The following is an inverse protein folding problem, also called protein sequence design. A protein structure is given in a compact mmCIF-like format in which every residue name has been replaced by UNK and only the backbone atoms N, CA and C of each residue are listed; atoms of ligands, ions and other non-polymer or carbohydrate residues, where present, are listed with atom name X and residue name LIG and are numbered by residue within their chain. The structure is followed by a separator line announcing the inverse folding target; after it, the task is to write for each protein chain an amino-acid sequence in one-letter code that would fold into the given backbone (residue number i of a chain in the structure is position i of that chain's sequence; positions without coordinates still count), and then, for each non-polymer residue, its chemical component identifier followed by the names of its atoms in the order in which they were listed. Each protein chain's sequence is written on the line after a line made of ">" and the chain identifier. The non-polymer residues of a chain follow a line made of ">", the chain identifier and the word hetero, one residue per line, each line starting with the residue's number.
data_IF_436863488259
#
_entry.id   IF_436863488259
#
_cell.length_a   1.000
_cell.length_b   1.000
_cell.length_c   1.000
_cell.angle_alpha   90.00
_cell.angle_beta   90.00
_cell.angle_gamma   90.00
#
_symmetry.space_group_name_H-M   'P 1'
#
loop_
_entity.id
_entity.type
_entity.pdbx_description
1 polymer ?
#
# COMPACT_ATOMS: atom_id res chain seq x y z
N UNK A 1 -14.21 -9.33 -13.27
CA UNK A 1 -13.91 -9.94 -12.14
C UNK A 1 -12.51 -9.46 -11.75
N UNK A 2 -12.43 -8.51 -10.43
CA UNK A 2 -11.50 -8.23 -10.19
C UNK A 2 -10.42 -8.69 -9.57
N UNK A 3 -9.28 -8.44 -10.09
CA UNK A 3 -8.36 -9.32 -8.78
C UNK A 3 -7.30 -8.41 -8.06
N UNK A 4 -6.50 -8.81 -6.78
CA UNK A 4 -5.72 -7.74 -6.53
C UNK A 4 -4.74 -7.60 -7.49
N UNK A 5 -4.59 -6.23 -7.98
CA UNK A 5 -3.85 -5.91 -8.34
C UNK A 5 -2.33 -5.76 -7.26
N UNK A 6 -1.38 -5.80 -8.17
CA UNK A 6 -0.44 -5.71 -6.99
C UNK A 6 0.84 -5.14 -8.05
N UNK A 7 1.85 -4.18 -7.75
CA UNK A 7 2.84 -3.67 -8.02
C UNK A 7 3.71 -3.94 -7.37
N UNK A 8 4.90 -3.85 -7.60
CA UNK A 8 6.44 -4.12 -6.94
C UNK A 8 7.33 -2.61 -7.60
N UNK A 9 8.06 -2.45 -6.22
CA UNK A 9 8.86 -1.18 -6.41
C UNK A 9 10.21 -1.69 -5.63
N UNK A 10 11.19 -0.81 -5.94
CA UNK A 10 12.35 -0.38 -5.33
C UNK A 10 12.81 0.48 -4.55
N UNK A 11 12.81 0.67 -3.45
CA UNK A 11 12.89 1.37 -2.58
C UNK A 11 14.00 1.33 -1.55
N UNK A 12 15.27 1.87 -1.99
CA UNK A 12 16.27 1.69 -0.95
C UNK A 12 17.15 1.08 -0.97
N UNK A 13 16.90 0.49 -2.41
CA UNK A 13 17.45 -1.19 -2.46
C UNK A 13 16.53 -2.08 -1.87
N UNK A 14 15.57 -2.01 -1.63
CA UNK A 14 14.72 -3.24 -1.43
C UNK A 14 13.45 -3.12 -1.92
N UNK A 15 12.91 -4.72 -2.43
CA UNK A 15 12.10 -4.69 -3.20
C UNK A 15 10.90 -4.50 -2.44
N UNK A 16 9.56 -4.01 -2.77
CA UNK A 16 8.25 -3.90 -2.02
C UNK A 16 7.29 -4.26 -2.78
N UNK A 17 6.80 -5.25 -2.24
CA UNK A 17 5.25 -6.05 -2.86
C UNK A 17 4.56 -4.39 -2.40
N UNK A 18 3.29 -4.01 -3.37
CA UNK A 18 2.44 -3.11 -3.20
C UNK A 18 1.15 -3.79 -3.28
N UNK A 19 -0.03 -3.90 -2.77
CA UNK A 19 -1.69 -3.75 -3.05
C UNK A 19 -2.41 -3.19 -1.78
N UNK A 20 -3.51 -2.98 -2.53
CA UNK A 20 -4.41 -2.33 -1.61
C UNK A 20 -4.87 -3.62 -0.99
N UNK A 21 -5.10 -3.39 0.71
CA UNK A 21 -5.95 -4.56 1.68
C UNK A 21 -7.08 -3.54 2.06
N UNK A 22 -8.02 -4.23 2.40
CA UNK A 22 -9.05 -4.06 3.36
C UNK A 22 -8.64 -4.14 4.87
N UNK A 23 -9.22 -3.16 5.18
CA UNK A 23 -8.78 -3.21 6.53
C UNK A 23 -10.16 -2.91 7.70
N UNK A 24 -10.35 -3.60 8.71
CA UNK A 24 -11.27 -3.89 9.71
C UNK A 24 -10.61 -2.60 11.60
N UNK A 25 -10.85 -1.83 11.32
CA UNK A 25 -10.26 -0.96 12.49
C UNK A 25 -11.64 -1.39 13.32
N UNK A 26 -12.45 -1.17 13.50
CA UNK A 26 -13.59 -1.64 13.79
C UNK A 26 -14.93 -1.97 13.19
N UNK A 27 -15.63 -2.44 14.13
CA UNK A 27 -17.07 -2.61 13.44
C UNK A 27 -17.79 -1.76 12.91
N UNK A 28 -17.49 -0.69 12.97
CA UNK A 28 -18.22 0.28 12.36
C UNK A 28 -17.85 0.94 11.17
N UNK A 29 -16.33 0.38 10.82
CA UNK A 29 -16.26 1.11 9.47
C UNK A 29 -15.17 -0.61 8.61
N UNK A 30 -16.16 -1.07 8.03
CA UNK A 30 -15.10 -1.82 6.78
C UNK A 30 -14.75 -1.45 5.82
N UNK A 31 -15.12 -0.53 5.18
CA UNK A 31 -14.37 -0.01 4.52
C UNK A 31 -13.61 0.81 4.31
N UNK A 32 -12.74 1.06 4.99
CA UNK A 32 -11.54 1.30 5.13
C UNK A 32 -10.59 0.30 4.40
N UNK A 33 -9.30 1.12 3.51
CA UNK A 33 -8.51 0.45 2.93
C UNK A 33 -6.94 1.36 2.85
N UNK A 34 -6.35 0.31 3.05
CA UNK A 34 -5.05 0.56 2.91
C UNK A 34 -4.03 -0.16 1.65
N UNK A 35 -3.36 1.01 1.18
CA UNK A 35 -1.80 0.65 0.73
C UNK A 35 -0.76 0.35 1.04
N UNK A 36 -0.84 -1.51 1.31
CA UNK A 36 0.29 -2.25 2.10
C UNK A 36 1.64 -2.22 0.84
N UNK A 37 2.67 -1.58 1.64
CA UNK A 37 4.50 -1.93 1.06
C UNK A 37 4.93 -2.73 1.98
N UNK A 38 5.12 -4.10 1.12
CA UNK A 38 5.30 -5.31 2.04
C UNK A 38 6.93 -5.93 1.77
N UNK A 39 7.37 -5.65 2.59
CA UNK A 39 9.31 -6.46 1.82
C UNK A 39 9.61 -7.63 2.14
N UNK A 40 8.18 -8.66 3.13
CA UNK A 40 8.82 -10.06 3.73
C UNK A 40 9.49 -9.91 5.01
N UNK A 41 9.75 -8.73 5.34
CA UNK A 41 10.02 -8.75 7.02
C UNK A 41 8.96 -7.56 7.58
N UNK A 42 9.15 -6.95 6.28
CA UNK A 42 8.10 -5.52 7.74
C UNK A 42 7.09 -5.36 6.26
N UNK A 43 6.14 -4.42 7.38
CA UNK A 43 4.52 -4.37 6.28
C UNK A 43 4.67 -2.42 6.80
N UNK A 44 4.41 -1.86 5.86
CA UNK A 44 3.55 -0.36 5.98
C UNK A 44 2.38 -0.18 5.30
N UNK A 45 1.55 0.97 5.73
CA UNK A 45 0.23 0.91 5.39
C UNK A 45 0.10 2.53 5.44
N UNK A 46 -0.73 2.92 4.27
CA UNK A 46 -1.00 3.73 3.54
C UNK A 46 -2.36 4.19 3.44
N UNK A 47 -2.80 4.78 4.22
CA UNK A 47 -4.32 5.04 4.28
C UNK A 47 -4.81 6.08 3.13
N UNK A 48 -3.95 7.29 2.65
CA UNK A 48 -4.17 8.01 1.78
C UNK A 48 -3.02 8.04 0.69
N UNK A 49 -4.19 7.53 -0.74
CA UNK A 49 -3.66 7.03 -2.11
C UNK A 49 -4.57 7.23 -2.87
N UNK A 50 -4.23 7.82 -4.19
CA UNK A 50 -5.32 7.97 -5.18
C UNK A 50 -5.49 6.33 -5.35
N UNK A 51 -7.10 6.78 -6.11
CA UNK A 51 -7.63 5.72 -6.42
C UNK A 51 -6.55 4.91 -7.34
N UNK A 52 -6.30 5.52 -8.35
CA UNK A 52 -5.30 5.20 -9.71
C UNK A 52 -4.01 4.80 -9.40
N UNK A 53 -4.09 4.48 -8.03
CA UNK A 53 -2.37 4.15 -7.61
C UNK A 53 -1.83 3.29 -8.42
N UNK A 54 -2.67 2.22 -9.14
CA UNK A 54 -1.59 1.04 -9.69
C UNK A 54 -1.38 1.51 -11.35
N UNK A 55 -1.57 2.77 -11.50
CA UNK A 55 -0.86 3.20 -12.81
C UNK A 55 0.25 4.55 -12.44
N UNK A 56 0.57 4.79 -10.60
CA UNK A 56 1.74 5.33 -10.68
C UNK A 56 2.86 5.11 -11.15
N UNK A 57 3.56 6.08 -11.12
CA UNK A 57 4.87 5.61 -11.39
C UNK A 57 5.67 5.35 -10.03
N UNK A 58 6.97 4.64 -10.15
CA UNK A 58 7.81 4.15 -9.09
C UNK A 58 7.90 5.56 -8.20
N UNK A 59 8.48 6.61 -8.77
CA UNK A 59 8.29 8.21 -8.09
C UNK A 59 7.18 8.36 -6.88
N UNK A 60 6.07 7.93 -7.46
CA UNK A 60 4.89 8.46 -6.92
C UNK A 60 5.12 7.20 -5.41
N UNK A 61 4.93 6.17 -6.20
CA UNK A 61 4.63 4.87 -4.81
C UNK A 61 5.45 5.33 -4.00
N UNK A 62 7.25 5.42 -4.10
CA UNK A 62 7.62 6.22 -2.81
C UNK A 62 7.36 7.04 -2.06
N UNK A 63 6.82 8.18 -3.05
CA UNK A 63 6.35 9.16 -2.34
C UNK A 63 5.10 8.78 -1.17
N UNK A 64 4.10 7.94 -1.46
CA UNK A 64 3.36 7.40 -0.55
C UNK A 64 3.83 6.37 0.31
N UNK A 65 5.17 5.32 -0.01
CA UNK A 65 5.48 4.68 1.12
C UNK A 65 5.98 5.74 2.07
N UNK A 66 6.36 6.89 1.70
CA UNK A 66 7.89 7.75 2.58
C UNK A 66 6.36 8.74 3.74
N UNK A 67 5.02 7.87 3.48
CA UNK A 67 4.62 8.27 4.54
C UNK A 67 3.39 7.33 5.22
N UNK A 68 3.65 6.03 4.13
CA UNK A 68 2.94 4.91 5.28
C UNK A 68 3.63 4.96 6.52
N UNK A 69 2.94 4.15 7.38
CA UNK A 69 3.67 4.08 8.73
C UNK A 69 3.71 2.15 8.73
N UNK A 70 4.11 2.12 9.99
CA UNK A 70 4.74 0.25 9.92
C UNK A 70 2.99 -0.56 10.64
N UNK A 71 2.45 0.22 10.92
CA UNK A 71 0.86 -0.33 11.37
C UNK A 71 -0.43 0.95 10.95
N UNK A 72 -1.15 0.15 11.41
CA UNK A 72 -2.42 1.21 11.46
C UNK A 72 -2.78 1.35 12.97
#
# INVERSE_FOLDING_TARGET
>A
MDRATLRVVTISDQRWVVRAVRRVLDQSDTRLAALRFFNGAESRYASDYPADWPALTESELTSIFERAEPRV
#
